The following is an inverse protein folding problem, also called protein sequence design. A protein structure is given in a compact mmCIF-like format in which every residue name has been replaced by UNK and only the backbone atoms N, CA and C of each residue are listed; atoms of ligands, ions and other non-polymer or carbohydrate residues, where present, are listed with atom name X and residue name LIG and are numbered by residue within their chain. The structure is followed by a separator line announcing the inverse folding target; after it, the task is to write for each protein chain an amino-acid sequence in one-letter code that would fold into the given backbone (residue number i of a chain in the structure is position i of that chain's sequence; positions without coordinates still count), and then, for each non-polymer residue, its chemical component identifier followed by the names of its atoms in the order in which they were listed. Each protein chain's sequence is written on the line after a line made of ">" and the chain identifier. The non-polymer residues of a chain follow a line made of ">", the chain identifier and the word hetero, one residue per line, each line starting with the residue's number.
data_IF_939643695614
#
_entry.id   IF_939643695614
#
_cell.length_a   1.000
_cell.length_b   1.000
_cell.length_c   1.000
_cell.angle_alpha   90.00
_cell.angle_beta   90.00
_cell.angle_gamma   90.00
#
_symmetry.space_group_name_H-M   'P 1'
#
loop_
_entity.id
_entity.type
_entity.pdbx_description
1 polymer ?
#
# COMPACT_ATOMS: atom_id res chain seq x y z
N UNK A 1 23.53 -37.03 -77.74
CA UNK A 1 23.85 -38.30 -75.98
C UNK A 1 24.09 -37.06 -75.46
N UNK A 2 22.52 -36.58 -74.37
CA UNK A 2 22.20 -37.35 -73.41
C UNK A 2 22.92 -37.53 -72.12
N UNK A 3 22.41 -36.87 -71.33
CA UNK A 3 22.46 -36.63 -69.84
C UNK A 3 22.53 -35.47 -69.05
N UNK A 4 21.50 -34.82 -69.01
CA UNK A 4 20.28 -34.78 -67.60
C UNK A 4 21.30 -34.36 -66.19
N UNK A 5 20.16 -33.32 -65.77
CA UNK A 5 20.63 -32.70 -64.48
C UNK A 5 19.58 -33.41 -63.36
N UNK A 6 20.38 -34.25 -62.58
CA UNK A 6 19.43 -34.66 -61.61
C UNK A 6 19.53 -33.65 -60.46
N UNK A 7 18.37 -32.93 -60.48
CA UNK A 7 17.74 -32.26 -59.32
C UNK A 7 17.36 -33.05 -58.06
N UNK A 8 18.24 -33.66 -57.33
CA UNK A 8 18.04 -33.60 -55.67
C UNK A 8 17.23 -33.15 -54.90
N UNK A 9 16.00 -32.86 -55.31
CA UNK A 9 15.30 -32.45 -54.17
C UNK A 9 14.82 -32.91 -53.91
N UNK A 10 15.53 -32.60 -52.32
CA UNK A 10 15.17 -33.51 -50.98
C UNK A 10 13.33 -33.23 -50.80
N UNK A 11 12.62 -34.04 -50.27
CA UNK A 11 11.29 -34.19 -49.89
C UNK A 11 11.10 -32.92 -48.32
N UNK A 12 10.45 -32.25 -48.34
CA UNK A 12 9.89 -31.01 -47.31
C UNK A 12 9.30 -32.07 -46.56
N UNK A 13 10.29 -32.57 -45.33
CA UNK A 13 9.27 -32.72 -44.24
C UNK A 13 8.04 -31.96 -43.66
N UNK A 14 6.97 -32.26 -44.34
CA UNK A 14 5.25 -32.16 -44.15
C UNK A 14 4.81 -32.58 -42.63
N UNK A 15 5.82 -33.13 -41.96
CA UNK A 15 5.42 -34.11 -40.52
C UNK A 15 5.85 -33.11 -39.31
N UNK A 16 5.96 -31.62 -39.87
CA UNK A 16 6.08 -30.60 -38.18
C UNK A 16 4.64 -30.61 -37.54
N UNK A 17 4.55 -31.42 -36.38
CA UNK A 17 2.78 -30.96 -35.92
C UNK A 17 2.82 -29.76 -35.54
N UNK A 18 1.63 -29.16 -36.05
CA UNK A 18 1.15 -27.85 -35.18
C UNK A 18 1.31 -27.32 -34.10
N UNK A 19 2.77 -26.61 -33.97
CA UNK A 19 3.14 -26.42 -32.06
C UNK A 19 1.98 -25.62 -32.02
N UNK A 20 0.76 -26.32 -30.89
CA UNK A 20 -0.47 -25.28 -30.70
C UNK A 20 0.50 -24.22 -29.98
N UNK A 21 -0.13 -23.13 -29.89
CA UNK A 21 0.43 -21.50 -29.67
C UNK A 21 -0.14 -22.27 -27.98
N UNK A 22 1.32 -22.24 -27.20
CA UNK A 22 1.69 -22.25 -25.23
C UNK A 22 0.53 -21.37 -25.39
N UNK A 23 -0.14 -21.54 -24.53
CA UNK A 23 -1.23 -20.38 -23.66
C UNK A 23 -0.72 -19.17 -23.29
N UNK A 24 -0.26 -18.02 -23.60
CA UNK A 24 0.50 -17.01 -23.13
C UNK A 24 0.24 -16.88 -21.94
N UNK A 25 1.12 -17.58 -20.48
CA UNK A 25 0.87 -17.63 -19.53
C UNK A 25 0.10 -16.03 -18.88
N UNK A 26 -0.93 -16.22 -18.54
CA UNK A 26 -1.49 -14.99 -18.11
C UNK A 26 -0.83 -14.32 -16.98
N UNK A 27 -0.10 -13.33 -17.48
CA UNK A 27 0.75 -12.74 -16.06
C UNK A 27 0.15 -12.56 -15.32
N UNK A 28 0.78 -12.91 -13.69
CA UNK A 28 -0.28 -12.85 -12.57
C UNK A 28 -0.87 -11.44 -12.45
N UNK A 29 -2.17 -11.78 -12.07
CA UNK A 29 -2.88 -10.24 -11.94
C UNK A 29 -2.14 -8.90 -11.39
N UNK A 30 -1.64 -7.76 -12.27
CA UNK A 30 -0.93 -6.92 -11.15
C UNK A 30 -1.42 -6.92 -10.23
N UNK A 31 -0.67 -6.46 -9.32
CA UNK A 31 -0.94 -6.66 -7.49
C UNK A 31 -1.17 -4.92 -7.67
N UNK A 32 -2.47 -4.19 -7.78
CA UNK A 32 -2.57 -3.02 -8.13
C UNK A 32 -2.68 -2.29 -6.49
N UNK A 33 -1.66 -1.15 -6.20
CA UNK A 33 -2.00 -0.80 -4.73
C UNK A 33 -3.60 -0.40 -4.51
N UNK A 34 -3.72 -0.91 -3.35
CA UNK A 34 -5.19 -0.52 -2.69
C UNK A 34 -5.55 0.55 -2.44
N UNK A 35 -5.40 1.67 -3.05
CA UNK A 35 -5.13 2.86 -2.50
C UNK A 35 -6.99 3.47 -1.55
N UNK A 36 -7.74 3.03 -2.12
CA UNK A 36 -9.06 3.22 -1.46
C UNK A 36 -9.63 2.21 -0.48
N UNK A 37 -9.14 1.66 -0.24
CA UNK A 37 -8.95 -0.06 0.68
C UNK A 37 -8.00 1.00 2.01
N UNK A 38 -7.04 1.09 1.84
CA UNK A 38 -5.94 2.18 2.47
C UNK A 38 -6.82 3.61 3.04
N UNK A 39 -7.14 4.08 2.22
CA UNK A 39 -7.69 5.17 2.81
C UNK A 39 -8.88 5.44 3.49
N UNK A 40 -9.89 4.43 3.23
CA UNK A 40 -11.20 3.88 4.14
C UNK A 40 -10.29 3.35 5.63
N UNK A 41 -9.41 2.82 5.89
CA UNK A 41 -8.72 2.45 6.51
C UNK A 41 -8.35 3.39 7.73
N UNK A 42 -7.50 3.63 6.92
CA UNK A 42 -6.64 5.03 7.74
C UNK A 42 -7.82 6.13 8.70
N UNK A 43 -8.86 6.34 7.52
CA UNK A 43 -10.06 7.47 7.95
C UNK A 43 -10.71 6.76 9.41
N UNK A 44 -11.27 5.44 8.85
CA UNK A 44 -11.89 4.29 10.08
C UNK A 44 -10.88 4.25 11.55
N UNK A 45 -9.88 4.02 11.17
CA UNK A 45 -9.02 4.01 12.24
C UNK A 45 -8.91 5.22 13.40
N UNK A 46 -8.84 6.30 11.98
CA UNK A 46 -8.36 7.67 13.06
C UNK A 46 -9.52 8.03 13.81
N UNK A 47 -10.95 7.71 13.02
CA UNK A 47 -11.89 8.03 13.60
C UNK A 47 -12.08 6.89 15.02
N UNK A 48 -12.02 5.88 14.83
CA UNK A 48 -12.18 4.91 15.96
C UNK A 48 -10.88 5.27 17.41
N UNK A 49 -10.14 5.90 16.99
CA UNK A 49 -8.50 6.17 17.79
C UNK A 49 -9.42 7.92 18.07
N UNK A 50 -9.67 8.76 17.60
CA UNK A 50 -10.13 10.26 18.23
C UNK A 50 -11.17 9.61 19.29
N UNK A 51 -12.31 8.61 19.05
CA UNK A 51 -13.31 8.58 19.79
C UNK A 51 -12.63 7.57 20.96
N UNK A 52 -12.33 6.88 20.88
CA UNK A 52 -11.20 6.06 22.03
C UNK A 52 -10.48 7.29 23.22
N UNK A 53 -9.56 8.21 22.28
CA UNK A 53 -8.93 9.30 22.86
C UNK A 53 -9.78 10.16 23.74
N UNK A 54 -10.37 10.57 23.30
CA UNK A 54 -11.73 11.45 24.32
C UNK A 54 -12.86 11.00 25.19
N UNK A 55 -12.87 9.25 24.72
CA UNK A 55 -13.61 8.56 26.61
C UNK A 55 -12.58 8.44 27.11
N UNK A 56 -11.09 8.00 26.87
CA UNK A 56 -10.42 8.30 27.77
C UNK A 56 -10.23 9.25 28.89
N UNK A 57 -10.29 10.57 27.93
CA UNK A 57 -9.95 11.83 28.41
C UNK A 57 -11.34 12.18 29.51
N UNK A 58 -12.64 11.68 29.15
CA UNK A 58 -13.52 11.79 29.71
C UNK A 58 -13.68 10.67 31.31
N UNK A 59 -12.98 9.47 30.75
CA UNK A 59 -13.36 8.70 31.97
C UNK A 59 -12.40 8.58 32.79
N UNK A 60 -10.90 9.35 32.20
CA UNK A 60 -9.77 9.37 33.56
C UNK A 60 -9.83 10.66 33.69
N UNK A 61 -10.19 11.86 33.72
CA UNK A 61 -10.84 12.97 34.06
C UNK A 61 -9.34 13.87 33.60
N UNK A 62 -8.74 13.06 32.87
CA UNK A 62 -7.28 14.18 31.99
C UNK A 62 -7.84 15.29 31.96
N UNK A 63 -6.80 16.49 31.74
CA UNK A 63 -6.77 17.99 31.79
C UNK A 63 -6.75 18.46 30.59
N UNK A 64 -7.33 19.12 29.78
CA UNK A 64 -7.72 19.51 28.89
C UNK A 64 -6.74 19.95 27.81
N UNK A 65 -5.71 20.38 28.34
CA UNK A 65 -4.06 19.90 27.73
C UNK A 65 -3.83 18.69 27.20
N UNK A 66 -4.24 17.35 27.81
CA UNK A 66 -3.69 16.33 27.67
C UNK A 66 -4.71 15.86 26.28
N UNK A 67 -5.85 16.04 26.62
CA UNK A 67 -6.90 15.52 25.71
C UNK A 67 -6.55 16.24 24.18
N UNK A 68 -6.06 17.58 24.33
CA UNK A 68 -6.22 18.66 23.15
C UNK A 68 -4.52 17.86 22.64
N UNK A 69 -3.34 17.54 23.47
CA UNK A 69 -2.03 17.11 22.66
C UNK A 69 -2.49 15.93 22.21
N UNK A 70 -2.91 14.72 22.92
CA UNK A 70 -3.54 13.72 22.09
C UNK A 70 -3.92 13.75 20.85
N UNK A 71 -5.27 14.50 20.86
CA UNK A 71 -5.96 15.11 19.39
C UNK A 71 -4.93 15.06 18.65
N UNK A 72 -3.96 16.44 18.80
CA UNK A 72 -3.20 17.11 17.94
C UNK A 72 -1.87 15.86 17.20
N UNK A 73 -1.52 15.29 18.54
CA UNK A 73 -0.91 14.00 18.10
C UNK A 73 -1.18 13.08 16.95
N UNK A 74 -2.66 12.66 17.38
CA UNK A 74 -3.67 11.52 16.15
C UNK A 74 -3.75 12.23 15.21
N UNK A 75 -3.84 13.52 15.18
CA UNK A 75 -4.23 14.26 13.65
C UNK A 75 -2.91 14.11 12.88
N UNK A 76 -1.60 14.13 13.36
CA UNK A 76 -0.06 14.27 13.12
C UNK A 76 -0.15 13.20 12.55
N UNK A 77 -0.05 12.10 12.83
CA UNK A 77 -0.13 10.67 12.67
C UNK A 77 -1.24 10.23 11.27
N UNK A 78 -2.67 10.88 11.84
CA UNK A 78 -3.50 10.85 10.49
C UNK A 78 -3.11 11.28 8.94
N UNK A 79 -2.62 12.54 9.03
CA UNK A 79 -2.49 13.24 8.12
C UNK A 79 -1.12 12.87 6.90
N UNK A 80 -0.14 12.39 7.77
CA UNK A 80 0.69 11.50 8.03
C UNK A 80 0.75 10.20 6.68
N UNK A 81 -0.29 9.64 7.25
CA UNK A 81 -0.90 8.21 6.86
C UNK A 81 -1.35 8.30 5.84
N UNK A 82 -2.14 9.70 5.53
CA UNK A 82 -3.38 9.53 4.16
C UNK A 82 -2.22 10.13 3.32
N UNK A 83 -1.16 11.24 3.11
CA UNK A 83 -0.31 11.61 2.50
C UNK A 83 0.65 10.73 2.03
N UNK A 84 1.35 9.59 2.85
CA UNK A 84 2.17 8.36 2.66
C UNK A 84 1.20 7.96 1.69
N UNK A 85 -0.55 7.41 1.91
CA UNK A 85 -1.20 6.51 0.61
C UNK A 85 -1.26 7.49 -0.51
N UNK A 86 -1.71 8.50 -0.62
CA UNK A 86 -1.79 9.45 -1.91
C UNK A 86 0.25 9.08 -2.73
N UNK A 87 0.73 9.16 -1.94
CA UNK A 87 2.55 8.75 -2.69
C UNK A 87 2.16 7.74 -2.85
N UNK A 88 2.23 6.73 -2.08
CA UNK A 88 1.94 5.55 -3.00
C UNK A 88 1.54 5.28 -3.56
N UNK A 89 0.00 5.67 -4.20
CA UNK A 89 -0.76 5.53 -5.41
C UNK A 89 0.28 6.73 -6.23
N UNK A 90 0.51 7.76 -6.30
CA UNK A 90 1.52 7.98 -7.00
C UNK A 90 2.54 7.24 -7.85
N UNK A 91 3.10 6.62 -7.14
CA UNK A 91 4.88 5.88 -7.18
C UNK A 91 3.77 4.48 -8.20
N UNK A 92 2.77 4.11 -7.44
CA UNK A 92 2.06 2.98 -8.31
C UNK A 92 1.95 3.21 -9.75
N UNK A 93 1.43 4.29 -10.04
CA UNK A 93 0.78 5.21 -11.27
C UNK A 93 1.96 5.71 -12.61
N UNK A 94 2.91 5.50 -11.95
CA UNK A 94 4.26 5.62 -12.74
C UNK A 94 5.36 4.64 -12.68
N UNK A 95 5.16 3.53 -11.94
CA UNK A 95 5.75 2.39 -12.14
C UNK A 95 5.26 1.38 -12.92
N UNK A 96 5.85 0.84 -14.35
CA UNK A 96 5.23 0.26 -14.70
C UNK A 96 6.69 -1.33 -14.75
N UNK A 97 6.68 -2.07 -14.02
CA UNK A 97 7.12 -3.40 -13.69
C UNK A 97 6.79 -3.78 -12.26
N UNK A 98 7.73 -5.17 -11.66
CA UNK A 98 7.43 -6.11 -10.85
C UNK A 98 7.58 -5.57 -9.72
N UNK A 99 8.46 -4.56 -9.56
CA UNK A 99 8.82 -3.39 -8.63
C UNK A 99 8.25 -2.50 -7.99
N UNK A 100 7.13 -2.15 -9.17
CA UNK A 100 6.11 -1.09 -8.73
C UNK A 100 5.40 -1.37 -7.49
N UNK A 101 4.66 -2.59 -6.83
CA UNK A 101 4.24 -2.37 -5.95
C UNK A 101 5.70 -2.10 -4.71
N UNK A 102 6.69 -2.44 -4.60
CA UNK A 102 7.65 -2.19 -3.75
C UNK A 102 7.78 -1.08 -3.62
N UNK A 103 8.14 -0.37 -4.66
CA UNK A 103 7.96 1.43 -4.77
C UNK A 103 7.39 2.34 -3.86
N UNK A 104 5.83 1.92 -4.27
CA UNK A 104 4.60 2.20 -3.68
C UNK A 104 4.77 2.22 -1.80
N UNK A 105 4.90 0.97 -1.61
CA UNK A 105 4.72 0.72 -0.14
C UNK A 105 6.01 1.68 0.34
N UNK A 106 7.18 1.47 -0.25
CA UNK A 106 8.69 2.00 0.67
C UNK A 106 8.39 4.10 0.25
N UNK A 107 7.62 4.58 -0.51
CA UNK A 107 7.55 5.74 -0.90
C UNK A 107 6.42 6.27 -0.03
N UNK A 108 5.12 5.50 0.14
CA UNK A 108 3.99 5.50 1.45
C UNK A 108 4.63 5.36 2.92
N UNK A 109 6.08 4.36 3.22
CA UNK A 109 5.93 4.17 4.36
C UNK A 109 7.15 5.24 5.05
N UNK A 110 8.28 5.69 4.11
CA UNK A 110 8.94 6.74 4.05
C UNK A 110 8.23 8.13 4.28
N UNK A 111 7.31 8.50 3.40
CA UNK A 111 6.54 9.60 3.99
C UNK A 111 5.51 9.92 5.59
N UNK A 112 5.33 8.57 5.50
CA UNK A 112 4.72 8.52 7.00
C UNK A 112 5.52 8.69 8.16
N UNK A 113 6.78 7.97 8.11
CA UNK A 113 8.01 8.19 9.04
C UNK A 113 8.62 9.65 9.57
N UNK A 114 8.92 9.95 7.92
CA UNK A 114 9.07 11.35 8.19
C UNK A 114 8.07 12.61 8.58
N UNK A 115 7.28 12.18 7.75
CA UNK A 115 5.69 13.23 8.48
C UNK A 115 5.18 13.14 9.68
N UNK A 116 4.90 12.19 10.26
CA UNK A 116 4.41 12.39 11.60
C UNK A 116 5.23 12.59 12.61
N UNK A 117 6.53 12.78 12.83
CA UNK A 117 7.74 13.48 13.58
C UNK A 117 7.67 14.74 13.52
N UNK A 118 7.48 14.97 12.11
CA UNK A 118 7.89 16.78 11.38
C UNK A 118 6.54 17.50 11.83
N UNK A 119 5.27 16.91 11.83
CA UNK A 119 4.19 17.16 12.01
C UNK A 119 4.06 17.52 13.86
N UNK A 120 4.04 16.09 14.28
CA UNK A 120 4.30 16.73 15.38
C UNK A 120 5.37 17.31 16.15
N UNK A 121 6.36 17.56 15.94
CA UNK A 121 7.19 18.83 16.12
C UNK A 121 6.61 20.17 15.53
N UNK A 122 6.53 20.15 14.20
CA UNK A 122 5.65 21.64 14.11
C UNK A 122 4.37 22.07 14.92
N UNK A 123 3.74 21.19 15.53
CA UNK A 123 3.16 21.76 16.15
C UNK A 123 3.37 22.08 17.44
N UNK A 124 4.36 21.14 17.93
CA UNK A 124 4.42 21.50 19.26
C UNK A 124 5.02 23.27 19.48
N UNK A 125 6.05 23.79 18.56
CA UNK A 125 6.10 24.72 18.49
C UNK A 125 4.84 26.25 18.33
N UNK A 126 4.07 25.58 17.44
CA UNK A 126 3.43 26.27 17.10
C UNK A 126 2.01 26.72 17.68
N UNK A 127 2.13 25.88 18.73
CA UNK A 127 0.61 26.02 19.42
C UNK A 127 0.97 25.38 21.00
N UNK A 128 0.69 26.26 21.76
CA UNK A 128 0.95 25.99 23.31
C UNK A 128 -0.05 24.95 23.53
N UNK A 129 0.47 23.51 23.77
CA UNK A 129 0.49 22.30 24.54
C UNK A 129 1.34 21.27 25.31
N UNK A 130 1.01 20.32 25.87
CA UNK A 130 1.88 19.71 26.83
C UNK A 130 2.50 18.83 25.69
N UNK A 131 3.65 18.61 25.89
CA UNK A 131 4.63 17.47 24.87
C UNK A 131 4.58 16.12 24.88
N UNK A 132 4.52 15.79 25.88
CA UNK A 132 4.42 13.97 26.12
C UNK A 132 2.72 14.01 26.03
N UNK A 133 1.86 14.18 26.11
CA UNK A 133 0.59 14.15 25.61
C UNK A 133 0.47 13.89 23.50
N UNK A 134 0.90 14.61 23.48
CA UNK A 134 1.51 14.79 21.59
C UNK A 134 2.24 13.81 21.39
N UNK A 135 3.47 14.06 21.71
CA UNK A 135 3.91 12.89 21.10
C UNK A 135 3.36 11.39 21.36
N UNK A 136 3.04 10.94 22.38
CA UNK A 136 2.04 9.86 22.82
C UNK A 136 1.03 9.52 21.70
N UNK A 137 0.27 10.70 21.63
CA UNK A 137 -0.71 10.64 20.86
C UNK A 137 -0.45 10.34 19.54
N UNK A 138 0.90 10.83 18.55
CA UNK A 138 1.40 10.52 17.20
C UNK A 138 2.13 9.56 17.16
N UNK A 139 2.95 8.83 18.01
CA UNK A 139 3.65 7.33 18.35
C UNK A 139 1.82 6.45 18.41
N UNK A 140 1.43 6.21 19.48
CA UNK A 140 -0.11 5.93 18.81
C UNK A 140 -0.83 5.61 17.72
N UNK A 141 -0.78 6.86 17.60
CA UNK A 141 -2.03 6.97 15.80
C UNK A 141 -1.11 6.18 14.97
N UNK A 142 -0.06 6.91 14.62
CA UNK A 142 1.34 5.89 13.80
C UNK A 142 1.13 4.40 13.94
N UNK A 143 1.93 3.85 15.23
CA UNK A 143 1.78 2.62 14.97
C UNK A 143 0.59 1.46 14.88
N UNK A 144 -0.60 2.19 15.81
CA UNK A 144 -1.90 1.36 15.14
C UNK A 144 -2.42 1.72 13.51
N UNK A 145 -2.49 3.19 13.34
CA UNK A 145 -3.25 3.33 11.63
C UNK A 145 -1.74 2.21 11.13
N UNK A 146 -1.20 2.18 10.63
CA UNK A 146 0.49 1.42 10.14
C UNK A 146 0.31 -0.25 10.63
N UNK A 147 -0.59 -0.76 12.03
CA UNK A 147 -1.13 -2.19 11.91
C UNK A 147 -2.11 -2.81 10.95
N UNK A 148 -3.44 -1.88 11.18
CA UNK A 148 -4.13 -1.68 9.97
C UNK A 148 -3.96 -1.63 8.76
N UNK A 149 -3.05 -0.73 8.14
CA UNK A 149 -2.35 -0.46 6.89
C UNK A 149 -1.86 -2.17 6.49
N UNK A 150 -1.00 -2.54 7.12
CA UNK A 150 -0.03 -3.50 6.57
C UNK A 150 -1.12 -4.68 6.28
N UNK A 151 -2.26 -4.92 7.28
CA UNK A 151 -3.43 -5.72 7.31
C UNK A 151 -3.76 -6.04 5.79
N UNK A 152 -4.20 -4.39 5.56
CA UNK A 152 -5.02 -4.31 4.63
C UNK A 152 -3.93 -4.54 3.42
N UNK A 153 -2.74 -4.04 3.11
CA UNK A 153 -1.82 -4.41 1.87
C UNK A 153 -1.45 -6.02 1.79
N UNK A 154 -1.46 -6.82 3.16
CA UNK A 154 -1.32 -8.01 2.69
C UNK A 154 -2.27 -8.70 2.07
N UNK A 155 -3.66 -8.16 2.96
CA UNK A 155 -4.98 -8.97 2.56
C UNK A 155 -5.08 -8.50 1.40
N UNK A 156 -4.75 -7.50 0.07
CA UNK A 156 -5.25 -7.12 -0.93
C UNK A 156 -3.75 -8.27 -1.97
N UNK A 157 -2.67 -8.37 -1.51
CA UNK A 157 -1.73 -9.01 -2.41
C UNK A 157 -2.24 -10.84 -1.98
N UNK A 158 -2.24 -10.97 -0.49
CA UNK A 158 -2.74 -12.36 -0.65
C UNK A 158 -3.85 -13.05 -1.39
N UNK A 159 -4.78 -11.67 -1.88
CA UNK A 159 -6.28 -12.19 -2.29
C UNK A 159 -6.22 -12.88 -4.16
N UNK A 160 -5.04 -12.29 -4.54
CA UNK A 160 -4.66 -12.05 -5.78
C UNK A 160 -3.81 -14.10 -6.66
N UNK A 161 -3.97 -14.49 -5.58
CA UNK A 161 -3.84 -15.72 -5.66
C UNK A 161 -4.38 -17.03 -5.66
N UNK A 162 -5.58 -16.80 -4.86
CA UNK A 162 -6.70 -17.52 -4.78
C UNK A 162 -7.83 -17.99 -5.57
N UNK A 163 -8.41 -17.13 -6.46
CA UNK A 163 -9.49 -17.16 -7.62
C UNK A 163 -9.33 -18.64 -8.20
N UNK A 164 -9.70 -19.39 -7.38
CA UNK A 164 -10.28 -20.88 -8.49
C UNK A 164 -11.03 -20.74 -10.05
N UNK A 165 -10.26 -21.23 -10.86
CA UNK A 165 -10.73 -21.15 -12.00
C UNK A 165 -11.48 -21.68 -11.84
N UNK A 166 -12.95 -21.54 -12.83
CA UNK A 166 -14.07 -22.01 -13.22
C UNK A 166 -13.42 -22.74 -14.02
N UNK A 167 -13.85 -24.14 -13.44
CA UNK A 167 -13.76 -24.95 -14.89
C UNK A 167 -12.06 -25.69 -15.45
N UNK A 168 -11.77 -27.22 -14.65
CA UNK A 168 -11.09 -27.42 -15.11
C UNK A 168 -12.03 -28.82 -15.35
#
# INVERSE_FOLDING_TARGET
>A
MNRDPAEERLPEDESRPAEKPRPEGRLPARATYPTKRLLLSVVSTAAALFVLWLMLGVGAGLTEAVIRGGVLGLLSATASHLLGTLAGERFSSIGSGPTAPLSAYLASSTLRFICTPAFAVSLYFALPQAPAPLLIGAAAGHALIMIVDVSVLLKAQGGAGSRPTPGA
#
